data_IF_205227963602
#
_entry.id   IF_205227963602
#
_cell.length_a   1.000
_cell.length_b   1.000
_cell.length_c   1.000
_cell.angle_alpha   90.00
_cell.angle_beta   90.00
_cell.angle_gamma   90.00
#
_symmetry.space_group_name_H-M   'P 1'
#
loop_
_entity.id
_entity.type
_entity.pdbx_description
1 polymer ?
#
# COMPACT_ATOMS: atom_id res chain seq x y z
N UNK A 1 -13.17 20.36 -24.48
CA UNK A 1 -11.92 21.22 -24.81
C UNK A 1 -10.94 21.22 -23.73
N UNK A 2 -10.40 20.56 -23.72
CA UNK A 2 -9.40 20.13 -22.24
C UNK A 2 -8.01 21.40 -22.45
N UNK A 3 -7.64 21.69 -21.26
CA UNK A 3 -6.54 22.19 -21.56
C UNK A 3 -5.38 21.81 -20.92
N UNK A 4 -5.12 21.89 -21.64
CA UNK A 4 -3.44 20.78 -22.74
C UNK A 4 -2.05 21.77 -21.26
N UNK A 5 -1.03 21.34 -20.79
CA UNK A 5 0.21 21.54 -20.69
C UNK A 5 1.32 20.44 -21.65
N UNK A 6 1.98 21.10 -22.80
CA UNK A 6 2.72 19.97 -23.43
C UNK A 6 4.04 20.25 -22.62
N UNK A 7 4.62 18.81 -22.89
CA UNK A 7 5.71 18.58 -22.52
C UNK A 7 7.09 18.65 -23.85
N UNK A 8 8.58 19.23 -23.99
CA UNK A 8 8.69 19.80 -24.75
C UNK A 8 10.37 19.45 -24.89
N UNK A 9 11.13 19.44 -25.51
CA UNK A 9 12.66 18.68 -25.50
C UNK A 9 13.27 20.38 -26.38
N UNK A 10 14.51 19.77 -26.50
CA UNK A 10 15.74 20.91 -27.50
C UNK A 10 15.77 19.69 -28.89
N UNK A 11 15.55 18.39 -28.94
CA UNK A 11 15.97 17.40 -29.66
C UNK A 11 14.87 17.78 -31.46
N UNK A 12 13.86 18.11 -30.73
CA UNK A 12 12.90 18.74 -32.01
C UNK A 12 13.03 20.04 -32.54
N UNK A 13 12.89 20.45 -33.87
CA UNK A 13 12.92 22.02 -34.09
C UNK A 13 11.95 22.30 -34.06
N UNK A 14 12.24 23.36 -33.48
CA UNK A 14 10.96 24.49 -33.03
C UNK A 14 9.42 24.21 -34.01
N UNK A 15 9.79 24.94 -35.20
CA UNK A 15 8.73 24.48 -36.05
C UNK A 15 8.04 23.16 -36.04
N UNK A 16 8.47 22.13 -35.78
CA UNK A 16 8.12 20.58 -35.54
C UNK A 16 6.97 20.72 -34.19
N UNK A 17 7.82 21.10 -33.38
CA UNK A 17 6.72 21.54 -32.14
C UNK A 17 5.79 22.42 -32.67
N UNK A 18 6.00 23.63 -32.61
CA UNK A 18 4.97 24.31 -33.26
C UNK A 18 3.84 23.80 -34.34
N UNK A 19 4.12 22.89 -35.01
CA UNK A 19 3.12 22.25 -35.78
C UNK A 19 2.47 21.19 -35.22
N UNK A 20 2.94 20.27 -34.22
CA UNK A 20 2.55 19.29 -33.33
C UNK A 20 1.40 20.35 -32.11
N UNK A 21 1.65 21.47 -32.07
CA UNK A 21 0.94 21.81 -30.93
C UNK A 21 -0.29 22.64 -32.12
N UNK A 22 -0.16 22.88 -32.91
CA UNK A 22 -0.63 23.32 -33.82
C UNK A 22 -2.17 22.14 -34.17
N UNK A 23 -1.54 21.12 -34.26
CA UNK A 23 -2.55 20.03 -34.61
C UNK A 23 -3.47 19.56 -33.71
N UNK A 24 -2.80 19.78 -32.19
CA UNK A 24 -3.64 19.55 -31.18
C UNK A 24 -4.97 20.45 -31.11
N UNK A 25 -4.53 21.86 -31.32
CA UNK A 25 -5.52 23.23 -31.10
C UNK A 25 -6.32 22.49 -32.26
N UNK A 26 -6.04 22.36 -33.32
CA UNK A 26 -7.27 21.98 -34.41
C UNK A 26 -8.11 20.86 -34.04
N UNK A 27 -8.05 19.79 -33.51
CA UNK A 27 -8.15 19.00 -32.78
C UNK A 27 -9.36 19.27 -31.40
N UNK A 28 -9.39 20.45 -31.45
CA UNK A 28 -10.22 21.41 -30.23
C UNK A 28 -9.48 21.49 -28.65
N UNK A 29 -8.47 20.86 -28.33
CA UNK A 29 -7.74 21.00 -27.07
C UNK A 29 -7.08 22.57 -27.24
N UNK A 30 -6.96 23.32 -25.98
CA UNK A 30 -6.54 24.26 -25.49
C UNK A 30 -4.63 24.21 -24.81
N UNK A 31 -3.86 24.52 -25.50
CA UNK A 31 -2.24 24.44 -25.05
C UNK A 31 -2.61 25.79 -24.15
N UNK A 32 -2.46 25.41 -22.18
CA UNK A 32 -1.99 26.63 -21.87
C UNK A 32 -0.18 26.55 -21.51
N UNK A 33 -0.06 26.23 -22.12
CA UNK A 33 1.35 26.66 -21.93
C UNK A 33 2.62 25.30 -21.90
N UNK A 34 3.88 25.19 -22.08
CA UNK A 34 4.90 24.13 -22.36
C UNK A 34 5.71 24.05 -21.69
N UNK A 35 5.97 23.02 -21.16
CA UNK A 35 7.53 22.96 -19.85
C UNK A 35 8.39 22.57 -20.91
N UNK A 36 9.60 23.08 -21.26
CA UNK A 36 10.78 22.58 -21.51
C UNK A 36 11.78 21.49 -20.64
N UNK A 37 11.98 20.39 -21.33
CA UNK A 37 12.65 19.31 -20.54
C UNK A 37 13.82 19.11 -20.39
N UNK A 38 14.79 19.54 -21.37
CA UNK A 38 15.78 19.71 -21.57
C UNK A 38 16.48 19.33 -23.20
N UNK A 39 17.87 18.92 -23.39
CA UNK A 39 18.16 18.55 -24.95
C UNK A 39 19.34 19.52 -25.58
N UNK A 40 19.88 18.95 -26.17
CA UNK A 40 21.26 20.01 -27.01
C UNK A 40 20.64 21.03 -27.38
N UNK A 41 21.36 21.97 -27.48
CA UNK A 41 21.03 23.26 -27.98
C UNK A 41 21.45 23.41 -29.51
N UNK A 42 20.64 22.65 -30.45
CA UNK A 42 20.00 22.94 -31.65
C UNK A 42 18.79 24.26 -31.58
N UNK A 43 18.89 25.12 -31.14
CA UNK A 43 18.26 26.82 -31.58
C UNK A 43 16.91 27.03 -30.94
N UNK A 44 17.26 27.18 -29.59
CA UNK A 44 16.33 27.79 -29.01
C UNK A 44 16.70 28.76 -27.75
N UNK A 45 16.92 30.00 -29.00
CA UNK A 45 16.86 31.21 -28.46
C UNK A 45 15.38 31.84 -28.29
N UNK A 46 14.90 32.81 -27.14
CA UNK A 46 13.88 33.16 -26.74
C UNK A 46 13.10 33.21 -28.15
N UNK A 47 12.95 33.99 -28.87
CA UNK A 47 12.49 34.48 -30.15
C UNK A 47 12.02 32.83 -30.97
N UNK A 48 12.76 32.47 -31.09
CA UNK A 48 12.15 30.76 -31.56
C UNK A 48 11.04 30.05 -31.06
N UNK A 49 11.43 30.23 -29.42
CA UNK A 49 10.26 29.62 -28.31
C UNK A 49 9.17 30.62 -28.50
N UNK A 50 9.09 31.86 -28.75
CA UNK A 50 8.16 32.48 -28.67
C UNK A 50 6.92 32.30 -30.26
N UNK A 51 7.81 31.78 -30.99
CA UNK A 51 6.68 30.90 -32.41
C UNK A 51 5.71 29.50 -31.78
N UNK A 52 6.30 29.36 -30.87
CA UNK A 52 5.11 28.23 -30.18
C UNK A 52 4.21 29.00 -29.46
N UNK A 53 3.98 30.12 -29.75
CA UNK A 53 2.25 30.72 -28.97
C UNK A 53 1.98 30.11 -27.90
N UNK A 54 2.47 30.00 -26.95
CA UNK A 54 2.67 30.12 -25.49
C UNK A 54 3.35 30.15 -24.30
N UNK A 55 3.01 30.47 -23.48
CA UNK A 55 3.89 30.70 -22.26
C UNK A 55 5.25 29.18 -22.31
N UNK A 56 6.39 29.34 -21.95
CA UNK A 56 7.20 28.51 -21.78
C UNK A 56 7.84 28.56 -20.36
N UNK A 57 7.78 27.46 -19.44
CA UNK A 57 8.27 27.21 -18.51
C UNK A 57 9.87 26.63 -18.81
N UNK A 58 10.79 27.14 -17.46
CA UNK A 58 11.85 26.09 -17.24
C UNK A 58 12.54 26.85 -16.16
N UNK A 59 13.59 24.82 -15.91
CA UNK A 59 13.61 25.34 -14.53
C UNK A 59 15.34 24.29 -14.35
N UNK A 60 15.77 24.59 -13.11
CA UNK A 60 16.89 23.32 -13.14
C UNK A 60 16.50 22.12 -13.29
N UNK A 61 15.70 21.74 -12.78
CA UNK A 61 15.01 20.24 -12.83
C UNK A 61 13.63 19.87 -13.68
N UNK A 62 13.58 19.63 -14.44
CA UNK A 62 12.01 19.39 -15.54
C UNK A 62 10.83 18.52 -14.40
N UNK A 63 10.87 18.33 -13.38
CA UNK A 63 10.21 18.02 -12.34
C UNK A 63 9.52 18.89 -11.70
N UNK A 64 10.40 19.94 -11.39
CA UNK A 64 10.35 21.13 -10.73
C UNK A 64 9.41 22.34 -11.94
N UNK A 65 9.96 22.48 -13.15
CA UNK A 65 9.30 22.87 -13.71
C UNK A 65 7.78 22.60 -14.38
N UNK A 66 7.87 21.24 -14.43
CA UNK A 66 6.39 20.62 -14.09
C UNK A 66 5.41 21.39 -13.43
N UNK A 67 5.84 20.79 -12.04
CA UNK A 67 5.12 21.28 -10.91
C UNK A 67 5.07 22.54 -10.76
N UNK A 68 5.90 23.58 -11.04
CA UNK A 68 5.43 25.02 -11.21
C UNK A 68 4.65 25.46 -12.42
N UNK A 69 4.66 25.08 -13.50
CA UNK A 69 3.75 24.86 -14.32
C UNK A 69 2.17 24.84 -14.34
N UNK A 70 1.82 23.49 -14.12
CA UNK A 70 0.62 22.74 -13.52
C UNK A 70 0.05 23.56 -12.60
N UNK A 71 0.95 24.02 -11.36
CA UNK A 71 0.33 25.31 -10.18
C UNK A 71 -0.28 26.49 -10.68
N UNK A 72 0.52 27.18 -11.66
CA UNK A 72 0.18 28.37 -12.49
C UNK A 72 -0.80 28.20 -13.15
N UNK A 73 -1.00 27.51 -13.92
CA UNK A 73 -1.68 27.06 -15.08
C UNK A 73 -2.92 25.90 -15.29
N UNK A 74 -3.05 25.70 -14.01
CA UNK A 74 -3.98 24.37 -13.72
C UNK A 74 -4.98 23.89 -15.22
N UNK A 75 -3.74 22.53 -15.57
CA UNK A 75 -4.35 22.06 -17.07
C UNK A 75 -5.14 20.63 -16.46
N UNK A 76 -5.76 20.25 -17.32
CA UNK A 76 -6.32 18.90 -17.51
C UNK A 76 -5.87 17.83 -17.33
N UNK A 77 -4.64 17.88 -17.95
CA UNK A 77 -3.78 16.92 -18.62
C UNK A 77 -2.36 18.03 -19.11
N UNK A 78 -1.35 16.72 -18.74
CA UNK A 78 -0.21 16.78 -19.71
C UNK A 78 0.32 16.04 -21.07
N UNK A 79 0.22 16.43 -21.72
CA UNK A 79 0.91 16.29 -22.71
C UNK A 79 2.31 15.73 -23.42
N UNK A 80 2.84 14.48 -23.52
CA UNK A 80 4.47 14.47 -23.87
C UNK A 80 4.76 14.64 -25.43
N UNK A 81 5.39 15.86 -25.96
CA UNK A 81 5.79 15.52 -27.51
C UNK A 81 7.14 15.47 -27.02
N UNK A 82 7.95 14.87 -26.10
CA UNK A 82 8.99 14.42 -25.76
C UNK A 82 9.75 13.45 -26.54
N UNK A 83 10.87 13.24 -26.55
CA UNK A 83 11.85 12.13 -27.06
C UNK A 83 13.33 11.73 -26.14
N UNK A 84 13.71 10.85 -26.46
CA UNK A 84 15.19 10.45 -26.85
C UNK A 84 16.10 11.24 -27.21
N UNK A 85 17.09 11.54 -26.99
CA UNK A 85 17.71 10.99 -25.42
C UNK A 85 17.05 11.47 -24.28
N UNK A 86 16.41 12.69 -24.05
CA UNK A 86 15.97 13.64 -23.09
C UNK A 86 15.19 12.93 -22.62
N UNK A 87 14.24 12.03 -22.80
CA UNK A 87 13.42 11.41 -22.13
C UNK A 87 12.91 10.24 -22.41
N UNK A 88 13.41 8.93 -21.44
CA UNK A 88 13.36 7.70 -21.79
C UNK A 88 12.31 7.27 -20.73
N UNK A 89 12.75 5.70 -20.73
CA UNK A 89 11.70 5.24 -19.85
C UNK A 89 11.61 5.49 -18.38
N UNK A 90 12.68 6.10 -18.11
CA UNK A 90 13.09 6.33 -16.79
C UNK A 90 12.33 7.62 -16.17
N UNK A 91 12.64 8.30 -17.26
CA UNK A 91 12.35 9.63 -16.78
C UNK A 91 10.67 10.20 -17.24
N UNK A 92 9.76 9.10 -17.92
CA UNK A 92 8.75 9.12 -17.94
C UNK A 92 7.72 8.59 -16.82
N UNK A 93 8.00 8.13 -16.11
CA UNK A 93 7.86 6.90 -15.02
C UNK A 93 8.26 8.29 -13.81
N UNK A 94 9.60 8.93 -13.68
CA UNK A 94 9.38 10.23 -12.72
C UNK A 94 7.90 11.38 -13.13
N UNK A 95 7.99 11.82 -14.29
CA UNK A 95 6.94 12.68 -15.01
C UNK A 95 5.49 12.06 -14.35
N UNK A 96 5.37 10.88 -15.30
CA UNK A 96 4.24 10.03 -14.60
C UNK A 96 3.63 9.75 -12.80
N UNK A 97 4.66 9.92 -12.10
CA UNK A 97 4.35 9.38 -10.51
C UNK A 97 4.00 11.09 -10.67
N UNK A 98 4.77 11.95 -10.49
CA UNK A 98 4.52 13.50 -10.41
C UNK A 98 3.18 13.97 -11.22
N UNK A 99 2.93 13.88 -12.32
CA UNK A 99 1.90 14.33 -12.94
C UNK A 99 0.36 13.88 -12.14
N UNK A 100 0.85 12.24 -11.77
CA UNK A 100 -0.61 11.77 -11.48
C UNK A 100 -1.00 12.23 -9.94
N UNK A 101 0.42 12.57 -9.71
CA UNK A 101 0.20 13.03 -7.64
C UNK A 101 -0.40 14.44 -7.76
N UNK A 102 -0.39 15.14 -8.93
CA UNK A 102 -0.87 16.95 -9.31
C UNK A 102 -2.45 16.47 -9.12
N UNK A 103 -2.73 15.24 -9.57
CA UNK A 103 -4.60 14.40 -9.46
C UNK A 103 -4.80 14.75 -11.57
N UNK A 104 -3.33 15.46 -12.15
CA UNK A 104 -3.47 15.12 -13.86
C UNK A 104 -3.77 14.00 -14.74
N UNK A 105 -4.18 14.16 -15.83
CA UNK A 105 -3.44 12.97 -16.87
C UNK A 105 -2.62 12.89 -17.22
N UNK A 106 -1.60 12.04 -17.33
CA UNK A 106 -0.05 12.07 -18.36
C UNK A 106 -0.32 11.08 -19.61
N UNK A 107 0.12 11.94 -20.92
CA UNK A 107 -0.68 11.14 -22.04
C UNK A 107 0.49 11.13 -23.26
N UNK A 108 0.98 10.30 -23.01
CA UNK A 108 2.12 10.45 -24.51
C UNK A 108 1.45 9.88 -26.28
N UNK A 109 2.02 9.49 -26.69
CA UNK A 109 1.78 9.54 -28.21
C UNK A 109 1.11 7.96 -28.46
N UNK A 110 1.40 6.88 -27.54
CA UNK A 110 1.33 5.73 -27.48
C UNK A 110 0.18 5.19 -26.44
N UNK A 111 0.60 6.00 -25.40
CA UNK A 111 0.43 5.81 -23.59
C UNK A 111 -0.57 6.73 -22.85
N UNK A 112 -1.35 6.22 -22.29
CA UNK A 112 -2.05 6.94 -21.30
C UNK A 112 -1.82 6.96 -19.69
N UNK A 113 -1.68 7.58 -18.84
CA UNK A 113 -1.64 7.48 -17.25
C UNK A 113 -2.27 8.16 -16.32
N UNK A 114 -3.26 7.36 -15.80
CA UNK A 114 -4.31 7.92 -14.68
C UNK A 114 -4.10 7.15 -13.17
N UNK A 115 -4.35 8.33 -12.13
CA UNK A 115 -4.56 8.44 -11.20
C UNK A 115 -5.63 7.55 -10.60
N UNK A 116 -5.83 6.37 -9.95
CA UNK A 116 -7.55 6.05 -9.49
C UNK A 116 -8.08 6.90 -9.12
N UNK A 117 -9.37 6.20 -9.80
CA UNK A 117 -10.60 7.05 -9.10
C UNK A 117 -11.29 7.08 -7.96
N UNK A 118 -10.84 8.11 -6.42
CA UNK A 118 -11.10 7.63 -5.54
C UNK A 118 -12.29 8.29 -5.14
N UNK A 119 -13.44 7.85 -4.71
CA UNK A 119 -14.86 8.37 -4.26
C UNK A 119 -14.80 8.84 -2.94
N UNK A 120 -15.54 9.88 -3.17
CA UNK A 120 -15.82 10.64 -2.56
C UNK A 120 -16.95 10.11 -1.31
N UNK A 121 -16.90 9.13 -0.44
CA UNK A 121 -18.33 8.76 -0.04
C UNK A 121 -18.48 8.34 1.76
N UNK A 122 -17.22 8.83 2.04
CA UNK A 122 -16.83 8.68 3.07
C UNK A 122 -17.79 9.55 4.14
N UNK A 123 -18.44 9.44 5.47
CA UNK A 123 -19.18 10.07 6.22
C UNK A 123 -18.51 10.25 7.70
N UNK A 124 -17.17 9.65 7.56
CA UNK A 124 -16.56 9.65 8.85
C UNK A 124 -15.03 9.68 8.61
N UNK A 125 -14.48 10.65 9.53
CA UNK A 125 -12.89 10.89 8.94
C UNK A 125 -12.05 9.42 8.68
N UNK A 126 -11.37 9.23 7.81
CA UNK A 126 -10.60 7.97 7.30
C UNK A 126 -9.08 8.19 6.94
N UNK A 127 -8.76 7.10 7.24
CA UNK A 127 -6.91 6.52 6.88
C UNK A 127 -7.35 5.78 5.77
N UNK A 128 -6.18 5.95 4.87
CA UNK A 128 -5.65 4.88 3.93
C UNK A 128 -4.58 4.27 4.30
N UNK A 129 -4.31 2.63 4.08
CA UNK A 129 -3.36 2.37 4.26
C UNK A 129 -2.77 1.32 3.08
N UNK A 130 -2.18 1.60 2.28
CA UNK A 130 -1.59 1.02 0.63
C UNK A 130 -0.15 0.58 1.17
N UNK A 131 -0.16 0.10 0.05
CA UNK A 131 1.54 -0.84 -0.12
C UNK A 131 2.04 -0.45 -1.22
N UNK A 132 2.94 -0.94 -1.93
CA UNK A 132 3.95 -1.03 -3.13
C UNK A 132 4.18 -2.25 -2.98
N UNK A 133 3.44 -3.45 -3.04
CA UNK A 133 3.53 -4.44 -3.10
C UNK A 133 2.51 -5.50 -2.52
N UNK A 134 2.61 -7.30 -2.95
CA UNK A 134 1.94 -7.96 -1.74
C UNK A 134 3.12 -8.49 -0.82
N UNK A 135 2.82 -9.05 0.48
CA UNK A 135 3.54 -9.34 1.59
C UNK A 135 4.76 -8.53 1.88
N UNK A 136 4.16 -6.83 2.20
CA UNK A 136 4.58 -5.84 2.45
C UNK A 136 4.35 -5.48 3.90
N UNK A 137 3.34 -6.06 4.56
CA UNK A 137 2.83 -6.36 5.97
C UNK A 137 1.58 -5.57 6.61
N UNK A 138 0.93 -4.59 5.38
CA UNK A 138 -0.34 -4.13 5.01
C UNK A 138 -1.20 -4.39 6.35
N UNK A 139 -1.73 -5.84 6.16
CA UNK A 139 -3.20 -6.40 7.03
C UNK A 139 -2.19 -5.88 8.64
N UNK A 140 -1.08 -6.47 8.80
CA UNK A 140 -0.53 -6.49 10.04
C UNK A 140 -0.21 -4.98 10.55
N UNK A 141 0.01 -3.99 9.26
CA UNK A 141 0.05 -2.68 10.17
C UNK A 141 -1.31 -2.08 10.43
N UNK A 142 -2.61 -2.52 9.46
CA UNK A 142 -3.61 -2.55 9.53
C UNK A 142 -4.27 -2.76 11.03
N UNK A 143 -4.20 -4.17 11.31
CA UNK A 143 -4.24 -4.50 12.63
C UNK A 143 -3.87 -3.77 13.65
N UNK A 144 -2.53 -3.41 14.09
CA UNK A 144 -1.73 -2.70 14.88
C UNK A 144 -2.54 -1.25 15.05
N UNK A 145 -2.22 -0.27 13.70
CA UNK A 145 -3.52 0.74 13.55
C UNK A 145 -4.51 0.68 14.77
N UNK A 146 -5.54 0.18 14.33
CA UNK A 146 -6.69 -0.25 14.84
C UNK A 146 -6.96 -0.74 16.45
N UNK A 147 -5.48 -1.37 17.04
CA UNK A 147 -5.22 -1.43 17.97
C UNK A 147 -4.96 0.04 18.75
N UNK A 148 -3.96 0.62 18.21
CA UNK A 148 -3.24 1.75 19.07
C UNK A 148 -4.27 3.05 18.77
N UNK A 149 -5.41 2.91 17.66
CA UNK A 149 -6.21 4.16 17.77
C UNK A 149 -7.24 4.02 18.93
N UNK A 150 -7.59 2.63 18.99
CA UNK A 150 -8.51 2.44 20.12
C UNK A 150 -8.21 2.02 21.48
N UNK A 151 -6.32 2.19 21.66
CA UNK A 151 -6.17 2.08 23.17
C UNK A 151 -6.48 4.17 22.97
N UNK A 152 -5.93 4.85 22.07
CA UNK A 152 -6.28 5.96 21.82
C UNK A 152 -7.88 7.05 21.70
N UNK A 153 -9.10 6.29 22.09
CA UNK A 153 -10.15 6.41 22.61
C UNK A 153 -10.70 6.36 21.38
N UNK A 154 -10.21 6.02 20.19
CA UNK A 154 -11.21 6.49 19.04
C UNK A 154 -12.12 4.78 18.79
N UNK A 155 -13.41 4.80 17.90
CA UNK A 155 -13.98 3.93 17.85
C UNK A 155 -13.58 3.23 16.20
N UNK A 156 -12.53 3.00 16.06
CA UNK A 156 -12.23 2.52 14.78
C UNK A 156 -12.75 1.19 13.97
N UNK A 157 -12.92 1.29 12.58
CA UNK A 157 -13.49 -0.03 11.65
C UNK A 157 -12.89 0.27 10.26
N UNK A 158 -12.71 -0.92 10.04
CA UNK A 158 -11.53 -1.59 8.89
C UNK A 158 -12.54 -1.96 8.03
N UNK A 159 -12.23 -0.99 6.29
CA UNK A 159 -12.87 -1.94 5.04
C UNK A 159 -11.77 -2.31 4.59
N UNK A 160 -11.38 -3.70 4.65
CA UNK A 160 -10.17 -4.63 3.96
C UNK A 160 -10.75 -5.29 2.77
N UNK A 161 -9.93 -4.40 1.58
CA UNK A 161 -10.15 -4.72 0.20
C UNK A 161 -9.16 -6.14 -0.27
N UNK A 162 -9.49 -7.08 -0.63
CA UNK A 162 -9.09 -8.90 -1.32
C UNK A 162 -8.96 -8.86 -1.81
N UNK A 163 -8.14 -9.95 -2.25
CA UNK A 163 -8.43 -10.79 -3.71
C UNK A 163 -9.21 -11.98 -3.48
N UNK A 164 -9.13 -12.05 -2.30
CA UNK A 164 -10.13 -13.54 -1.76
C UNK A 164 -11.24 -13.02 -0.92
N UNK A 165 -11.57 -11.55 -1.02
CA UNK A 165 -12.84 -11.10 -0.33
C UNK A 165 -14.17 -11.95 -0.94
N UNK A 166 -15.40 -10.87 -0.24
CA UNK A 166 -16.57 -11.55 -0.69
C UNK A 166 -17.47 -11.11 -1.68
N UNK A 167 -18.16 -11.71 -2.10
CA UNK A 167 -19.14 -11.18 -3.91
C UNK A 167 -19.36 -9.67 -3.00
N UNK A 168 -20.25 -9.97 -1.68
CA UNK A 168 -20.93 -8.37 -1.31
C UNK A 168 -20.14 -8.25 -0.48
N UNK A 169 -20.11 -6.75 0.30
CA UNK A 169 -19.89 -6.59 1.48
C UNK A 169 -19.78 -7.49 2.18
N UNK A 170 -19.05 -7.81 3.44
CA UNK A 170 -19.46 -8.73 4.69
C UNK A 170 -18.80 -7.90 5.78
N UNK A 171 -19.87 -8.12 7.19
CA UNK A 171 -19.27 -7.15 8.09
C UNK A 171 -19.30 -8.43 9.49
N UNK A 172 -18.22 -8.33 9.90
CA UNK A 172 -17.59 -8.75 10.87
C UNK A 172 -17.27 -8.28 12.11
N UNK A 173 -17.83 -8.17 13.26
CA UNK A 173 -17.48 -7.90 14.56
C UNK A 173 -16.99 -8.60 15.35
N UNK A 174 -15.19 -8.05 15.02
CA UNK A 174 -14.51 -9.00 15.88
C UNK A 174 -14.30 -8.67 17.34
N UNK A 175 -14.98 -7.66 17.56
CA UNK A 175 -15.22 -7.21 19.32
C UNK A 175 -16.21 -8.59 19.83
N UNK A 176 -17.43 -9.12 19.49
CA UNK A 176 -18.26 -9.63 19.59
C UNK A 176 -18.56 -11.31 19.19
N UNK A 177 -17.94 -11.42 18.19
CA UNK A 177 -17.79 -12.61 17.43
C UNK A 177 -16.17 -13.73 18.10
N UNK A 178 -16.89 -14.75 18.57
CA UNK A 178 -15.16 -15.55 18.63
C UNK A 178 -15.14 -16.10 17.82
N UNK A 179 -13.93 -16.03 16.79
CA UNK A 179 -13.57 -15.99 16.10
C UNK A 179 -12.41 -17.38 16.25
N UNK A 180 -12.66 -18.25 16.28
CA UNK A 180 -11.67 -19.43 16.60
C UNK A 180 -11.23 -20.72 15.30
N UNK A 181 -10.19 -21.46 15.70
CA UNK A 181 -10.08 -22.26 14.38
C UNK A 181 -10.91 -22.80 13.75
N UNK A 182 -12.01 -23.48 15.22
CA UNK A 182 -13.46 -24.11 14.57
C UNK A 182 -14.45 -23.38 13.46
N UNK A 183 -14.61 -21.96 14.20
CA UNK A 183 -14.93 -21.33 13.31
C UNK A 183 -14.48 -20.81 12.13
N UNK A 184 -13.12 -20.56 11.56
CA UNK A 184 -12.76 -20.40 9.90
C UNK A 184 -12.59 -21.22 9.53
N UNK A 185 -12.04 -22.64 9.92
CA UNK A 185 -12.82 -24.32 9.41
C UNK A 185 -14.11 -24.23 9.00
N UNK A 186 -15.06 -24.29 9.85
CA UNK A 186 -16.52 -24.23 9.21
C UNK A 186 -16.63 -23.14 7.78
N UNK A 187 -16.17 -21.72 7.77
CA UNK A 187 -15.77 -20.71 6.97
C UNK A 187 -15.68 -21.42 5.47
N UNK A 188 -14.34 -22.04 5.53
CA UNK A 188 -13.99 -22.60 4.74
C UNK A 188 -14.66 -23.54 4.38
N UNK A 189 -15.29 -24.67 5.02
CA UNK A 189 -16.34 -25.97 4.40
C UNK A 189 -17.54 -25.35 3.69
N UNK A 190 -17.66 -23.84 4.26
CA UNK A 190 -18.63 -23.40 2.89
C UNK A 190 -18.51 -22.65 2.22
N UNK A 191 -17.15 -22.88 1.34
CA UNK A 191 -16.35 -22.61 0.03
C UNK A 191 -16.34 -21.08 0.54
N UNK A 192 -16.12 -20.42 1.27
CA UNK A 192 -15.64 -19.46 1.78
C UNK A 192 -13.95 -18.84 1.75
N UNK A 193 -13.32 -17.79 1.48
CA UNK A 193 -11.65 -17.63 2.15
C UNK A 193 -11.58 -17.21 3.02
N UNK A 194 -11.21 -18.18 4.13
CA UNK A 194 -11.71 -17.80 5.80
C UNK A 194 -10.52 -17.12 6.17
N UNK A 195 -9.27 -17.54 5.37
CA UNK A 195 -8.19 -16.32 5.59
C UNK A 195 -8.30 -15.05 4.72
N UNK A 196 -9.30 -14.29 4.06
CA UNK A 196 -9.23 -13.08 3.61
C UNK A 196 -8.76 -12.24 4.48
N UNK A 197 -8.44 -11.31 4.43
CA UNK A 197 -7.56 -10.07 5.04
C UNK A 197 -8.68 -9.01 6.08
N UNK A 198 -10.12 -9.59 6.07
CA UNK A 198 -10.97 -9.02 6.26
C UNK A 198 -11.47 -9.70 7.74
N UNK A 199 -11.14 -11.54 7.75
CA UNK A 199 -11.06 -12.48 8.97
C UNK A 199 -9.65 -12.29 9.96
N UNK A 200 -8.76 -11.76 9.20
CA UNK A 200 -6.91 -11.64 9.57
C UNK A 200 -7.19 -10.13 10.18
N UNK A 201 -7.93 -9.44 10.08
CA UNK A 201 -8.34 -7.87 10.28
C UNK A 201 -9.24 -7.92 11.81
N UNK A 202 -10.62 -8.55 11.53
CA UNK A 202 -11.63 -9.11 12.52
C UNK A 202 -10.89 -9.78 13.82
N UNK A 203 -9.78 -10.83 13.29
CA UNK A 203 -9.27 -11.68 14.29
C UNK A 203 -8.56 -11.32 15.23
N UNK A 204 -7.27 -10.55 14.19
CA UNK A 204 -6.00 -9.88 15.34
C UNK A 204 -6.01 -8.96 15.82
N UNK A 205 -7.34 -7.56 15.23
CA UNK A 205 -7.71 -6.20 15.91
C UNK A 205 -8.38 -6.68 16.91
N UNK A 206 -9.73 -7.68 16.61
CA UNK A 206 -10.67 -7.21 17.81
C UNK A 206 -12.14 -6.04 17.57
N UNK A 207 -12.05 -5.63 16.37
CA UNK A 207 -12.51 -4.60 15.91
C UNK A 207 -13.60 -5.24 14.24
N UNK A 208 -14.47 -3.93 14.40
CA UNK A 208 -15.38 -3.90 13.25
C UNK A 208 -14.51 -4.29 12.10
N UNK A 209 -15.16 -5.43 11.42
CA UNK A 209 -14.35 -4.90 9.90
C UNK A 209 -15.27 -5.65 8.31
N UNK A 210 -15.74 -4.37 7.55
CA UNK A 210 -15.89 -5.14 6.27
C UNK A 210 -15.05 -5.91 5.39
N UNK A 211 -15.43 -6.68 4.59
CA UNK A 211 -14.74 -7.76 4.23
C UNK A 211 -15.41 -7.01 2.66
N UNK A 212 -14.51 -6.53 1.30
CA UNK A 212 -14.59 -6.49 0.36
C UNK A 212 -13.37 -7.25 -0.83
N UNK A 213 -13.86 -6.67 -1.78
CA UNK A 213 -12.52 -7.93 -3.18
C UNK A 213 -12.56 -6.82 -4.29
N UNK A 214 -11.07 -7.34 -5.01
CA UNK A 214 -11.54 -6.51 -5.77
C UNK A 214 -11.03 -7.67 -7.49
N UNK A 215 -11.17 -7.14 -8.79
CA UNK A 215 -10.05 -8.28 -9.52
C UNK A 215 -9.34 -6.79 -10.81
N UNK A 216 -8.47 -7.39 -11.36
CA UNK A 216 -7.21 -6.71 -11.49
C UNK A 216 -6.39 -5.51 -10.89
N UNK A 217 -5.36 -4.72 -11.51
CA UNK A 217 -4.89 -4.28 -10.73
C UNK A 217 -4.20 -3.15 -11.92
N UNK A 218 -4.16 -1.86 -11.75
CA UNK A 218 -3.55 -1.10 -12.94
C UNK A 218 -2.19 -0.73 -11.95
N UNK A 219 -0.92 0.03 -12.91
CA UNK A 219 0.10 0.46 -12.26
C UNK A 219 -0.02 1.61 -11.44
N UNK A 220 -0.75 2.69 -11.44
CA UNK A 220 -1.14 3.45 -10.37
C UNK A 220 -1.92 2.74 -9.29
N UNK A 221 -2.38 2.11 -9.49
CA UNK A 221 -3.03 1.22 -8.03
C UNK A 221 -4.08 1.19 -8.54
N UNK A 222 -5.43 1.67 -9.19
CA UNK A 222 -6.68 0.99 -10.11
C UNK A 222 -7.02 0.04 -10.02
N UNK A 223 -8.11 -0.52 -8.92
CA UNK A 223 -8.67 -2.22 -9.23
C UNK A 223 -9.57 -2.20 -10.83
N UNK A 224 -9.75 -3.03 -11.45
CA UNK A 224 -10.48 -2.90 -12.67
C UNK A 224 -12.00 -3.35 -12.09
N UNK A 225 -12.51 -4.08 -11.20
CA UNK A 225 -13.38 -3.64 -10.58
C UNK A 225 -13.34 -4.37 -9.00
N UNK A 226 -14.07 -3.57 -8.17
CA UNK A 226 -14.31 -4.06 -7.09
C UNK A 226 -15.49 -3.32 -6.16
N UNK A 227 -16.30 -3.80 -4.81
CA UNK A 227 -17.00 -3.43 -4.02
C UNK A 227 -16.51 -2.74 -3.22
N UNK A 228 -15.99 -2.22 -3.00
CA UNK A 228 -15.04 -1.03 -1.59
C UNK A 228 -16.10 -0.32 -1.86
N UNK A 229 -16.76 0.82 -2.84
CA UNK A 229 -17.37 1.56 -3.10
C UNK A 229 -18.85 1.07 -1.82
N UNK A 230 -19.55 0.11 -2.13
CA UNK A 230 -20.62 -0.44 -1.52
C UNK A 230 -20.06 -1.14 0.32
N UNK A 231 -19.23 -1.66 0.19
CA UNK A 231 -18.41 -1.68 1.77
C UNK A 231 -18.37 -0.17 2.56
N UNK A 232 -17.95 0.73 2.02
CA UNK A 232 -17.64 2.16 2.63
C UNK A 232 -19.17 2.69 2.46
N UNK A 233 -20.10 1.95 2.07
CA UNK A 233 -21.50 3.09 2.13
C UNK A 233 -21.64 2.05 3.66
N UNK A 234 -21.53 0.83 3.73
CA UNK A 234 -21.90 0.08 4.50
C UNK A 234 -20.89 0.84 6.52
N UNK A 235 -19.97 1.31 6.07
CA UNK A 235 -18.91 0.77 6.87
C UNK A 235 -19.32 2.78 7.21
N UNK A 236 -20.41 3.62 6.73
CA UNK A 236 -20.77 4.98 7.13
C UNK A 236 -22.14 4.59 7.77
N UNK A 237 -22.88 3.47 8.02
CA UNK A 237 -24.33 3.36 9.02
C UNK A 237 -23.86 2.14 10.48
N UNK A 238 -21.79 2.01 10.17
CA UNK A 238 -21.91 1.15 11.50
C UNK A 238 -21.84 2.35 12.50
N UNK A 239 -21.34 1.66 13.83
CA UNK A 239 -21.15 2.40 14.94
C UNK A 239 -19.34 2.20 15.42
N UNK A 240 -18.79 3.35 13.96
CA UNK A 240 -17.89 3.62 14.42
C UNK A 240 -17.22 4.75 14.44
N UNK A 241 -16.15 5.54 14.85
CA UNK A 241 -15.99 7.18 14.70
C UNK A 241 -15.05 7.37 13.80
N UNK A 242 -14.19 6.27 13.22
CA UNK A 242 -13.14 6.50 12.31
C UNK A 242 -12.99 5.09 10.79
N UNK A 243 -12.31 5.01 9.83
CA UNK A 243 -12.54 4.37 9.38
C UNK A 243 -11.47 4.06 8.22
N UNK A 244 -10.56 2.68 8.55
CA UNK A 244 -9.65 2.22 7.61
C UNK A 244 -9.67 2.04 6.83
N UNK A 245 -9.16 2.53 5.26
CA UNK A 245 -9.07 1.60 3.84
C UNK A 245 -7.88 1.22 3.59
N UNK A 246 -7.96 -0.61 3.83
CA UNK A 246 -6.79 -1.22 3.41
C UNK A 246 -6.72 -1.59 1.93
N UNK A 247 -5.60 -1.50 1.50
CA UNK A 247 -5.40 -1.54 -0.14
C UNK A 247 -5.00 -3.50 0.01
N UNK A 248 -5.14 -3.45 -1.40
CA UNK A 248 -4.92 -5.20 -1.69
C UNK A 248 -3.69 -5.25 -2.76
N UNK A 249 -2.66 -5.81 -2.43
CA UNK A 249 -1.18 -5.38 -2.81
C UNK A 249 -0.45 -4.63 -3.37
N UNK A 250 -0.77 -3.79 -4.44
CA UNK A 250 -0.07 -2.75 -4.60
C UNK A 250 -1.64 -1.64 -5.38
N UNK A 251 -2.91 -2.03 -5.28
CA UNK A 251 -3.66 -1.62 -5.37
C UNK A 251 -4.52 -0.77 -4.13
N UNK A 252 -4.58 0.21 -4.73
CA UNK A 252 -5.24 1.65 -3.73
C UNK A 252 -7.24 1.23 -3.84
N UNK A 253 -7.31 1.45 -2.31
CA UNK A 253 -8.59 1.26 -2.29
C UNK A 253 -9.60 2.47 -2.78
N UNK A 254 -10.49 2.09 -3.83
CA UNK A 254 -11.35 3.48 -4.79
C UNK A 254 -11.86 4.69 -3.83
N UNK A 255 -11.77 4.99 -2.63
CA UNK A 255 -12.07 5.61 -2.16
C UNK A 255 -11.42 6.71 -1.18
N UNK A 256 -11.71 8.03 -1.32
CA UNK A 256 -10.40 9.33 -0.88
C UNK A 256 -10.70 9.45 0.57
N UNK A 257 -9.45 9.83 0.89
CA UNK A 257 -9.16 9.30 2.54
C UNK A 257 -8.41 10.80 2.96
N UNK A 258 -8.37 11.51 3.96
CA UNK A 258 -7.86 12.62 4.31
C UNK A 258 -6.24 12.22 5.20
N UNK A 259 -5.81 10.93 5.14
CA UNK A 259 -3.94 10.73 5.29
C UNK A 259 -4.53 9.59 4.77
N UNK A 260 -3.20 9.14 3.93
CA UNK A 260 -2.53 8.00 4.05
C UNK A 260 -0.96 7.64 4.25
N UNK A 261 -1.32 6.25 4.50
CA UNK A 261 -0.05 5.38 4.92
C UNK A 261 0.72 4.28 3.91
N UNK A 262 1.69 4.55 3.36
CA UNK A 262 2.19 3.21 2.52
C UNK A 262 3.52 2.62 2.81
N UNK A 263 2.95 1.01 3.02
CA UNK A 263 3.59 -0.02 3.36
C UNK A 263 4.41 -0.32 2.37
N UNK A 264 5.99 -0.36 3.01
CA UNK A 264 6.77 -0.79 2.00
C UNK A 264 8.02 -1.99 2.64
N UNK A 265 8.62 -3.09 2.28
CA UNK A 265 9.22 -4.22 2.41
C UNK A 265 10.57 -3.61 1.77
N UNK A 266 11.92 -2.97 3.11
CA UNK A 266 12.87 -3.50 2.58
C UNK A 266 13.53 -4.55 1.91
N UNK A 267 12.72 -5.72 1.63
CA UNK A 267 13.27 -6.40 0.80
C UNK A 267 12.82 -6.39 -0.84
N UNK A 268 12.05 -5.56 -0.70
CA UNK A 268 11.43 -5.19 -2.25
C UNK A 268 12.57 -4.64 -3.08
N UNK A 269 12.57 -4.76 -4.05
CA UNK A 269 13.61 -4.21 -5.45
C UNK A 269 13.27 -2.73 -5.41
N UNK A 270 14.65 -2.02 -5.03
CA UNK A 270 14.43 -0.65 -5.04
C UNK A 270 13.84 0.57 -6.09
N UNK A 271 13.72 -0.28 -7.27
CA UNK A 271 13.11 0.40 -8.61
C UNK A 271 11.14 0.55 -8.12
N UNK A 272 10.95 -0.57 -7.74
CA UNK A 272 9.53 -1.00 -7.23
C UNK A 272 8.93 -0.15 -5.90
N UNK A 273 9.97 0.49 -5.13
CA UNK A 273 9.33 1.59 -3.84
C UNK A 273 9.78 3.69 -4.39
N UNK A 274 10.87 3.44 -5.00
CA UNK A 274 11.26 4.46 -5.21
C UNK A 274 11.48 4.92 -6.94
N UNK A 275 10.88 3.91 -7.71
CA UNK A 275 11.08 4.13 -8.97
C UNK A 275 9.71 3.75 -10.10
N UNK A 276 9.54 3.97 -11.15
CA UNK A 276 8.45 3.44 -11.76
C UNK A 276 7.18 4.04 -11.32
N UNK A 277 5.91 3.40 -10.56
CA UNK A 277 4.61 4.23 -10.22
C UNK A 277 4.83 4.09 -8.42
N UNK A 278 6.47 3.43 -7.88
CA UNK A 278 6.45 3.56 -6.51
C UNK A 278 6.13 4.73 -6.00
N UNK A 279 7.09 5.62 -6.52
CA UNK A 279 7.24 7.05 -6.59
C UNK A 279 5.98 7.99 -6.25
N UNK A 280 4.69 7.55 -7.37
CA UNK A 280 3.79 7.76 -7.08
C UNK A 280 2.65 7.97 -5.68
N UNK A 281 2.93 6.14 -5.28
CA UNK A 281 2.67 6.08 -3.61
C UNK A 281 3.17 6.67 -2.61
N UNK A 282 4.47 6.98 -3.10
CA UNK A 282 5.21 7.81 -1.90
C UNK A 282 4.49 9.35 -2.23
N UNK A 283 4.24 9.87 -2.82
CA UNK A 283 3.99 11.26 -3.47
C UNK A 283 2.63 11.52 -2.78
N UNK A 284 1.83 10.46 -2.82
CA UNK A 284 0.35 10.72 -2.15
C UNK A 284 0.16 10.26 -0.92
N UNK A 285 1.03 9.96 0.09
CA UNK A 285 1.19 9.61 1.38
C UNK A 285 1.97 10.24 2.55
N UNK A 286 1.28 10.17 3.19
CA UNK A 286 1.76 10.95 4.89
C UNK A 286 2.94 10.15 5.36
N UNK A 287 2.86 9.17 5.31
CA UNK A 287 3.99 8.59 6.28
C UNK A 287 4.10 7.31 5.59
N UNK A 288 5.37 6.97 5.20
CA UNK A 288 5.89 5.46 4.79
C UNK A 288 6.39 4.75 6.37
N UNK A 289 5.73 3.30 6.18
CA UNK A 289 6.24 2.26 7.24
C UNK A 289 7.25 1.02 6.30
N UNK A 290 8.50 1.49 6.99
CA UNK A 290 9.43 0.73 5.99
C UNK A 290 9.56 -0.94 6.67
N UNK A 291 8.95 -1.53 6.68
CA UNK A 291 8.85 -3.19 6.75
C UNK A 291 10.15 -4.12 6.54
N UNK A 292 9.73 -5.00 7.34
CA UNK A 292 11.18 -6.39 7.57
C UNK A 292 12.72 -5.40 7.30
N UNK A 293 12.76 -4.57 8.41
CA UNK A 293 14.33 -3.91 8.66
C UNK A 293 15.00 -4.69 9.39
N UNK A 294 15.03 -5.96 9.50
CA UNK A 294 16.23 -6.77 10.47
C UNK A 294 17.19 -6.76 10.01
N UNK A 295 17.99 -6.85 11.34
CA UNK A 295 19.69 -6.41 11.76
C UNK A 295 20.81 -6.96 10.78
N UNK A 296 20.68 -8.13 10.11
CA UNK A 296 21.09 -9.01 8.99
C UNK A 296 21.32 -8.24 7.87
N UNK A 297 19.96 -7.49 7.66
CA UNK A 297 20.08 -6.99 6.03
C UNK A 297 20.86 -5.24 6.05
N UNK A 298 21.59 -5.42 5.00
CA UNK A 298 22.58 -4.75 4.49
C UNK A 298 21.78 -2.98 5.05
N UNK A 299 22.22 -2.51 5.95
CA UNK A 299 22.10 -0.94 6.55
C UNK A 299 22.29 0.00 5.71
N UNK A 300 23.73 -0.26 4.67
CA UNK A 300 23.25 0.78 3.05
C UNK A 300 22.18 0.72 2.17
N UNK A 301 22.16 -0.28 2.45
CA UNK A 301 20.93 -0.07 0.80
C UNK A 301 19.76 0.36 1.88
N UNK A 302 19.50 0.58 3.31
CA UNK A 302 18.10 0.93 3.68
C UNK A 302 18.71 2.29 4.01
N UNK A 303 19.54 2.69 4.52
CA UNK A 303 19.66 4.16 4.53
C UNK A 303 19.92 5.23 3.22
N UNK A 304 20.38 4.48 2.04
CA UNK A 304 20.24 4.98 0.47
C UNK A 304 18.82 4.89 0.42
N UNK A 305 17.53 3.72 0.71
CA UNK A 305 15.89 3.84 0.22
C UNK A 305 15.21 5.14 0.57
N UNK A 306 15.99 5.20 2.11
CA UNK A 306 15.14 6.45 2.87
C UNK A 306 15.83 7.43 2.33
N UNK A 307 16.83 8.01 1.99
CA UNK A 307 17.84 8.94 1.36
C UNK A 307 17.03 9.19 -0.31
N UNK A 308 16.23 8.46 -0.84
CA UNK A 308 15.67 8.12 -2.13
C UNK A 308 14.19 8.93 -1.90
N UNK A 309 13.46 8.10 -1.26
CA UNK A 309 11.97 8.36 -0.44
C UNK A 309 12.41 10.06 -0.01
N UNK A 310 13.10 10.52 0.58
CA UNK A 310 13.22 11.51 1.24
C UNK A 310 13.37 12.80 0.03
N UNK A 311 14.02 12.29 -1.01
CA UNK A 311 14.46 12.67 -2.25
C UNK A 311 13.15 12.90 -3.01
N UNK A 312 12.03 12.38 -3.04
CA UNK A 312 10.65 12.36 -3.76
C UNK A 312 10.27 12.97 -3.72
N UNK A 313 9.42 12.90 -2.02
CA UNK A 313 9.06 13.67 -1.10
C UNK A 313 9.56 14.19 0.16
N UNK A 314 9.67 15.26 0.57
CA UNK A 314 10.22 16.22 1.14
C UNK A 314 9.38 15.95 2.14
N UNK A 315 10.16 15.75 3.63
CA UNK A 315 9.45 15.61 4.58
C UNK A 315 8.09 14.69 4.92
N UNK A 316 8.48 13.61 4.06
CA UNK A 316 8.02 12.64 4.33
C UNK A 316 8.14 11.28 5.11
N UNK A 317 7.22 11.30 6.51
CA UNK A 317 8.09 10.22 7.39
C UNK A 317 8.38 8.95 7.23
N UNK A 318 9.54 8.60 7.78
CA UNK A 318 9.93 7.16 7.68
C UNK A 318 9.94 6.09 8.68
N UNK A 319 9.11 5.52 8.87
CA UNK A 319 9.19 4.81 10.04
C UNK A 319 9.52 3.19 10.10
N UNK A 320 10.68 2.91 10.39
CA UNK A 320 11.71 1.62 10.34
C UNK A 320 10.68 0.26 11.09
N UNK A 321 10.36 -1.02 10.69
CA UNK A 321 9.88 -1.61 11.50
C UNK A 321 10.47 -3.26 11.13
N UNK A 322 10.57 -4.46 12.22
CA UNK A 322 10.55 -5.45 11.75
C UNK A 322 9.20 -6.19 12.20
N UNK A 323 8.73 -7.42 11.63
CA UNK A 323 7.68 -8.11 12.34
C UNK A 323 8.07 -9.12 13.80
N UNK A 324 7.14 -9.38 14.40
CA UNK A 324 7.59 -10.53 15.70
C UNK A 324 6.10 -11.24 15.85
N UNK A 325 6.51 -12.38 15.93
CA UNK A 325 5.20 -13.20 16.30
C UNK A 325 4.15 -13.26 17.28
N UNK A 326 3.17 -12.54 17.47
CA UNK A 326 2.38 -12.49 18.70
C UNK A 326 1.31 -13.49 18.56
N UNK A 327 1.18 -14.70 19.37
CA UNK A 327 0.26 -15.30 19.70
C UNK A 327 -1.13 -14.89 20.46
N UNK A 328 -2.17 -15.03 19.70
CA UNK A 328 -3.04 -14.51 20.47
C UNK A 328 -4.08 -14.88 21.16
N UNK A 329 -3.62 -16.76 21.77
CA UNK A 329 -3.67 -17.17 23.15
C UNK A 329 -2.37 -17.84 23.81
N UNK A 330 -2.33 -17.87 25.19
CA UNK A 330 -1.59 -18.34 25.83
C UNK A 330 -1.14 -19.50 25.68
N UNK A 331 0.27 -19.35 25.09
CA UNK A 331 0.76 -20.54 24.89
C UNK A 331 2.28 -21.45 25.79
N UNK A 332 2.01 -20.55 26.62
CA UNK A 332 3.25 -20.63 28.07
C UNK A 332 3.13 -22.20 28.29
N UNK A 333 4.64 -22.55 28.41
CA UNK A 333 5.33 -23.76 28.69
C UNK A 333 4.63 -25.23 27.72
N UNK A 334 4.10 -24.66 26.60
CA UNK A 334 3.96 -25.26 25.48
C UNK A 334 4.89 -25.99 24.22
N UNK A 335 4.85 -27.15 23.70
CA UNK A 335 5.93 -27.60 22.52
C UNK A 335 4.80 -26.99 20.93
N UNK A 336 5.53 -25.99 20.92
CA UNK A 336 5.10 -25.70 19.72
C UNK A 336 5.74 -25.67 18.35
N UNK A 337 4.87 -26.19 17.47
CA UNK A 337 5.47 -26.28 15.78
C UNK A 337 5.11 -25.17 15.19
N UNK A 338 5.93 -24.28 15.03
CA UNK A 338 5.64 -22.83 14.63
C UNK A 338 5.80 -22.90 12.75
N UNK A 339 4.31 -21.96 11.95
CA UNK A 339 4.40 -22.32 10.97
C UNK A 339 4.25 -20.93 10.24
N UNK A 340 5.06 -20.33 8.83
CA UNK A 340 5.10 -19.09 9.16
C UNK A 340 5.71 -18.85 7.49
N UNK A 341 5.10 -17.77 7.00
CA UNK A 341 5.86 -17.53 5.15
C UNK A 341 7.03 -16.60 5.55
N UNK A 342 7.86 -16.79 6.53
CA UNK A 342 8.64 -16.01 6.74
C UNK A 342 9.57 -17.12 5.63
N UNK A 343 11.15 -16.65 5.59
CA UNK A 343 11.94 -17.14 4.96
C UNK A 343 12.67 -17.85 6.36
N UNK A 344 13.74 -19.18 5.75
CA UNK A 344 14.11 -20.01 6.43
C UNK A 344 15.62 -18.92 7.30
N UNK A 345 16.03 -18.22 7.19
CA UNK A 345 17.04 -17.02 7.64
C UNK A 345 16.79 -16.44 8.85
N UNK A 346 14.99 -16.38 8.61
CA UNK A 346 14.54 -15.61 9.99
C UNK A 346 14.51 -17.03 11.10
N UNK A 347 14.61 -18.24 10.72
CA UNK A 347 14.14 -18.96 11.92
C UNK A 347 14.52 -18.73 13.19
N UNK A 348 15.99 -18.86 12.67
CA UNK A 348 17.00 -18.80 14.99
C UNK A 348 16.49 -17.54 14.76
N UNK A 349 15.89 -16.23 14.71
CA UNK A 349 15.79 -15.14 15.42
C UNK A 349 14.05 -15.24 15.99
N UNK A 350 13.83 -16.16 15.28
CA UNK A 350 11.55 -16.48 15.25
C UNK A 350 11.97 -17.02 16.26
N UNK A 351 12.82 -18.22 16.34
CA UNK A 351 12.79 -19.28 17.29
C UNK A 351 13.34 -18.83 18.55
N UNK A 352 14.11 -17.96 19.20
CA UNK A 352 14.64 -17.20 19.75
C UNK A 352 13.96 -16.41 21.12
N UNK A 353 13.34 -15.68 19.81
CA UNK A 353 11.73 -14.79 20.64
C UNK A 353 10.73 -15.47 20.47
N UNK A 354 10.49 -16.29 19.95
CA UNK A 354 9.15 -17.46 20.37
C UNK A 354 9.86 -17.93 22.43
N UNK A 355 10.62 -18.70 21.89
CA UNK A 355 11.17 -18.61 23.88
C UNK A 355 11.25 -18.22 24.70
N UNK A 356 11.80 -16.82 24.36
CA UNK A 356 12.33 -15.59 25.21
C UNK A 356 11.33 -15.10 26.09
N UNK A 357 10.08 -14.94 24.90
CA UNK A 357 9.12 -13.95 25.22
C UNK A 357 7.86 -14.72 25.75
N UNK A 358 7.30 -15.94 25.41
CA UNK A 358 6.21 -16.44 25.78
C UNK A 358 7.23 -17.65 26.61
N UNK A 359 8.13 -18.26 27.06
CA UNK A 359 8.68 -19.78 27.61
C UNK A 359 7.76 -21.17 26.81
N UNK A 360 7.68 -21.13 25.27
CA UNK A 360 7.58 -22.25 24.80
C UNK A 360 8.81 -22.65 24.23
N UNK A 361 8.62 -24.05 23.98
CA UNK A 361 9.76 -24.81 23.27
C UNK A 361 9.48 -24.88 21.60
N UNK A 362 10.18 -24.36 21.28
CA UNK A 362 9.84 -24.70 19.77
C UNK A 362 10.73 -25.60 19.15
N UNK A 363 9.77 -26.65 18.92
CA UNK A 363 10.20 -27.60 18.22
C UNK A 363 10.61 -28.21 17.09
N UNK A 364 9.64 -27.05 16.30
CA UNK A 364 10.32 -27.11 14.91
C UNK A 364 9.62 -26.14 14.02
N UNK A 365 9.96 -25.80 12.87
CA UNK A 365 9.16 -24.39 11.91
C UNK A 365 9.18 -25.05 10.86
N UNK A 366 7.79 -24.67 10.33
CA UNK A 366 7.89 -24.76 8.62
C UNK A 366 7.86 -23.01 7.64
N UNK A 367 8.63 -23.35 6.91
CA UNK A 367 8.38 -22.34 6.62
C UNK A 367 8.07 -22.28 5.14
N UNK A 368 6.89 -22.93 4.97
CA UNK A 368 6.09 -23.96 3.80
C UNK A 368 4.68 -23.58 3.74
N UNK A 369 3.99 -22.15 4.57
CA UNK A 369 3.33 -22.08 4.65
C UNK A 369 2.20 -21.42 3.45
N UNK A 370 2.98 -21.13 1.96
CA UNK A 370 2.52 -21.13 1.27
C UNK A 370 2.13 -22.20 0.39
N UNK A 371 2.79 -23.46 0.64
CA UNK A 371 2.67 -24.92 -0.02
C UNK A 371 2.16 -25.53 1.18
N UNK A 372 0.94 -26.12 0.62
CA UNK A 372 -0.09 -26.76 1.33
C UNK A 372 0.43 -28.91 1.60
N UNK A 373 1.05 -29.13 0.30
CA UNK A 373 1.99 -30.70 0.55
C UNK A 373 2.82 -30.24 1.22
N UNK A 374 4.10 -29.95 1.58
CA UNK A 374 5.06 -29.74 2.12
C UNK A 374 4.44 -29.24 3.46
N UNK A 375 4.07 -28.17 4.04
CA UNK A 375 3.46 -28.16 5.13
C UNK A 375 2.78 -29.35 5.61
N UNK A 376 1.81 -30.03 4.73
CA UNK A 376 1.37 -31.45 5.28
C UNK A 376 1.91 -32.24 5.99
N UNK A 377 3.65 -32.64 4.89
CA UNK A 377 4.71 -33.09 5.43
C UNK A 377 4.96 -32.44 6.66
N UNK A 378 5.47 -31.17 6.80
CA UNK A 378 6.53 -31.22 7.90
C UNK A 378 5.78 -31.08 9.21
N UNK A 379 4.35 -30.78 8.73
CA UNK A 379 3.32 -30.90 10.43
C UNK A 379 3.48 -32.39 10.88
N UNK A 380 3.29 -33.27 9.91
CA UNK A 380 3.07 -34.96 9.74
C UNK A 380 4.17 -36.00 10.58
N UNK A 381 5.88 -35.36 10.05
CA UNK A 381 6.41 -35.55 10.54
C UNK A 381 7.38 -34.85 11.65
N UNK A 382 6.19 -34.34 12.35
CA UNK A 382 6.66 -33.56 13.85
C UNK A 382 5.44 -33.99 14.72
N UNK A 383 4.53 -34.82 14.41
CA UNK A 383 3.06 -35.13 14.99
C UNK A 383 2.90 -35.45 16.58
N UNK A 384 4.80 -35.93 16.82
CA UNK A 384 4.41 -36.53 18.19
C UNK A 384 5.40 -35.84 18.90
N UNK A 385 5.49 -34.85 18.51
CA UNK A 385 6.94 -33.48 19.14
C UNK A 385 6.06 -32.51 19.80
N UNK A 386 4.84 -32.13 19.33
CA UNK A 386 4.04 -30.54 19.44
C UNK A 386 2.76 -30.61 20.11
N UNK A 387 2.28 -29.73 21.25
CA UNK A 387 1.47 -29.95 21.63
C UNK A 387 0.22 -28.49 21.52
N UNK A 388 0.92 -27.67 20.59
CA UNK A 388 0.51 -26.63 20.02
C UNK A 388 0.92 -26.22 18.34
N UNK A 389 0.15 -26.14 17.72
CA UNK A 389 0.46 -25.61 16.46
C UNK A 389 0.12 -24.15 16.33
N UNK A 390 1.28 -22.96 16.39
CA UNK A 390 1.41 -22.10 16.06
C UNK A 390 1.25 -21.92 14.49
N UNK A 391 0.42 -20.47 14.10
CA UNK A 391 0.37 -20.58 12.67
C UNK A 391 -0.04 -19.34 12.40
N UNK A 392 0.40 -18.14 11.54
CA UNK A 392 0.25 -16.92 10.92
C UNK A 392 -1.04 -17.40 10.00
N UNK A 393 -2.30 -16.55 9.86
CA UNK A 393 -3.47 -16.42 9.38
C UNK A 393 -3.23 -16.00 7.52
N UNK A 394 -3.35 -17.82 7.05
CA UNK A 394 -3.38 -17.85 5.89
C UNK A 394 -3.75 -19.16 5.48
N UNK A 395 -4.01 -18.83 3.69
CA UNK A 395 -5.31 -19.83 3.62
C UNK A 395 -4.76 -21.31 3.87
N UNK A 396 -3.50 -21.69 3.72
CA UNK A 396 -3.19 -23.26 4.31
C UNK A 396 -2.75 -23.23 5.49
N UNK A 397 -3.41 -22.16 6.10
CA UNK A 397 -3.31 -22.09 7.57
C UNK A 397 -4.62 -22.84 8.04
N UNK A 398 -6.03 -22.48 7.49
CA UNK A 398 -6.82 -22.77 7.84
C UNK A 398 -6.84 -23.98 7.38
N UNK A 399 -6.44 -23.93 6.18
CA UNK A 399 -6.96 -25.25 5.24
C UNK A 399 -6.04 -26.90 5.61
N UNK A 400 -5.34 -26.42 5.91
CA UNK A 400 -3.40 -27.32 6.50
C UNK A 400 -3.58 -27.88 8.08
N UNK A 401 -3.36 -26.79 8.94
CA UNK A 401 -2.63 -26.25 10.10
C UNK A 401 -3.98 -26.80 10.85
N UNK A 402 -4.96 -26.12 10.42
CA UNK A 402 -6.54 -26.06 11.94
C UNK A 402 -6.81 -27.37 11.16
N UNK A 403 -7.33 -27.73 10.17
CA UNK A 403 -7.43 -29.22 10.41
C UNK A 403 -6.71 -30.15 10.87
N UNK A 404 -5.28 -30.44 10.52
CA UNK A 404 -4.41 -31.29 11.54
C UNK A 404 -4.51 -31.15 12.68
N UNK A 405 -4.62 -29.80 13.47
CA UNK A 405 -5.05 -29.93 14.73
C UNK A 405 -6.04 -30.00 15.14
N UNK A 406 -7.25 -29.63 14.49
CA UNK A 406 -8.09 -30.17 15.08
C UNK A 406 -8.41 -32.01 14.85
N UNK A 407 -7.79 -33.00 13.97
CA UNK A 407 -7.73 -34.05 13.92
C UNK A 407 -6.60 -34.65 14.49
N UNK A 408 -5.56 -34.02 14.96
CA UNK A 408 -4.80 -34.84 16.41
C UNK A 408 -5.17 -34.43 17.46
N UNK A 409 -6.32 -33.92 17.72
CA UNK A 409 -6.50 -32.87 19.24
C UNK A 409 -5.61 -32.40 20.17
N UNK A 410 -4.64 -30.89 19.28
CA UNK A 410 -3.72 -30.17 19.02
C UNK A 410 -4.06 -29.11 19.34
N UNK A 411 -3.68 -28.09 20.24
CA UNK A 411 -3.82 -26.72 20.25
C UNK A 411 -3.28 -25.85 19.14
N UNK A 412 -4.71 -25.09 18.56
CA UNK A 412 -3.92 -24.29 17.31
C UNK A 412 -4.38 -22.70 17.67
N UNK A 413 -3.44 -22.22 17.73
CA UNK A 413 -3.41 -20.53 18.27
C UNK A 413 -2.93 -20.28 17.18
N UNK A 414 -2.99 -19.48 16.52
CA UNK A 414 -2.98 -18.00 15.27
C UNK A 414 -2.29 -17.10 16.00
N UNK A 415 -1.07 -16.83 15.09
CA UNK A 415 0.02 -15.50 15.87
C UNK A 415 -0.53 -14.12 14.35
N UNK A 416 -0.17 -13.08 15.58
CA UNK A 416 -0.52 -11.76 14.38
C UNK A 416 1.09 -11.47 14.46
N UNK A 417 1.48 -10.74 13.07
CA UNK A 417 2.22 -10.33 13.33
C UNK A 417 2.35 -8.83 13.00
N UNK A 418 3.30 -8.46 14.86
CA UNK A 418 3.34 -7.25 15.42
C UNK A 418 4.41 -6.13 14.62
N UNK A 419 4.13 -5.43 14.14
CA UNK A 419 5.51 -4.08 13.74
C UNK A 419 6.15 -3.70 14.99
N UNK A 420 7.14 -4.21 15.01
CA UNK A 420 8.25 -3.60 16.22
C UNK A 420 9.13 -2.42 15.53
N UNK A 421 9.50 -1.59 16.60
CA UNK A 421 10.39 -0.36 15.98
C UNK A 421 11.83 -0.47 15.97
N UNK A 422 12.95 -0.32 14.89
CA UNK A 422 13.61 -0.26 14.30
C UNK A 422 14.60 1.44 14.80
N UNK A 423 14.92 1.61 15.48
CA UNK A 423 15.89 2.95 15.90
C UNK A 423 14.69 3.30 16.80
N UNK A 424 14.84 4.95 16.29
CA UNK A 424 14.06 6.16 17.00
C UNK A 424 12.75 6.34 16.63
N UNK A 425 11.95 6.65 17.59
CA UNK A 425 10.13 7.43 17.15
C UNK A 425 9.23 6.43 17.62
N UNK A 426 7.74 6.64 17.47
CA UNK A 426 7.44 5.98 17.86
C UNK A 426 6.09 5.63 16.26
N UNK A 427 5.77 4.19 16.26
CA UNK A 427 4.66 3.83 15.10
C UNK A 427 3.11 4.28 14.99
N UNK A 428 3.16 4.21 16.54
CA UNK A 428 1.58 3.98 17.55
C UNK A 428 1.56 5.55 17.26
N UNK A 429 2.16 6.36 17.73
CA UNK A 429 2.31 7.86 17.76
C UNK A 429 2.02 8.24 16.25
N UNK A 430 3.00 8.05 15.54
CA UNK A 430 2.48 8.63 14.31
C UNK A 430 1.37 8.35 13.30
N UNK A 431 0.77 7.06 13.72
CA UNK A 431 -0.49 6.31 13.66
C UNK A 431 -1.56 7.48 13.64
N UNK A 432 -1.43 7.51 15.61
CA UNK A 432 -2.62 8.22 16.35
C UNK A 432 -2.17 9.77 15.45
N UNK A 433 -1.80 10.32 15.58
CA UNK A 433 -1.55 11.73 14.62
C UNK A 433 -1.98 12.16 13.71
N UNK A 434 -1.69 10.66 12.81
CA UNK A 434 -2.65 10.95 11.01
C UNK A 434 -3.69 10.84 11.60
N UNK A 435 -4.20 9.88 12.34
CA UNK A 435 -5.97 9.82 12.65
C UNK A 435 -6.70 11.27 13.09
N UNK A 436 -5.79 11.79 14.13
CA UNK A 436 -6.32 13.41 14.47
C UNK A 436 -6.17 14.35 13.33
N UNK A 437 -5.07 13.66 12.01
CA UNK A 437 -5.04 15.12 11.14
C UNK A 437 -6.50 14.78 10.49
N UNK A 438 -6.43 13.52 9.95
CA UNK A 438 -7.80 13.15 9.29
C UNK A 438 -9.08 13.66 9.90
N UNK A 439 -9.22 13.46 11.14
CA UNK A 439 -10.60 14.13 12.04
C UNK A 439 -10.69 15.54 11.58
N UNK A 440 -9.01 16.20 11.78
CA UNK A 440 -8.90 18.06 11.69
C UNK A 440 -9.60 17.76 10.15
N UNK A 441 -8.86 17.23 9.00
CA UNK A 441 -8.90 17.45 7.48
C UNK A 441 -10.63 17.46 7.41
N UNK A 442 -11.39 16.27 8.07
CA UNK A 442 -12.34 16.38 7.47
C UNK A 442 -13.78 17.26 8.02
N UNK A 443 -13.39 17.50 9.24
CA UNK A 443 -13.95 18.73 9.99
C UNK A 443 -14.02 19.70 8.94
N UNK A 444 -13.13 20.32 8.35
CA UNK A 444 -12.85 21.51 7.71
C UNK A 444 -13.76 21.48 6.43
N UNK A 445 -14.02 19.87 5.70
CA UNK A 445 -14.46 19.87 4.58
C UNK A 445 -15.50 19.69 4.50
N UNK A 446 -16.43 19.61 5.75
CA UNK A 446 -17.53 19.57 5.90
C UNK A 446 -18.87 20.54 6.78
N UNK A 447 -17.24 21.20 7.50
CA UNK A 447 -18.02 22.30 7.72
C UNK A 447 -18.04 23.35 7.66
N UNK A 448 -17.79 23.68 5.72
CA UNK A 448 -17.56 24.88 4.87
C UNK A 448 -19.31 24.73 4.15
#
# INVERSE_FOLDING_TARGET
>A
MNRLLALIDGEHYPPVIESALAEIRRGGDHIVGAVFLGGTEKVLENEALTMLGCPIVRDENFLSAIRKAAGRYQPDAVVDLSDEPVVGYRERFEIASLVLSLGLKYVGADFEFEAPTLEKIGQKPAMSIIGTGKRVGKTAISAYACRELKKAGFNPGVVAMGRGGPQKPEVIDGAKIKIDPEYLLGQARQGRHAASDHFEDALMSRILTVGCRRCGGGLAGQPFVSNVKEGAIIANSLDTDFTIFEGSGAAIPPIETETRVVVTGANQPMEYIVGYLGSYRLLISDLVVLTNCEKDMDVSRIAELIEHIKKIKVGLGVVKTIFRPQPLEDISGKKVFFTTTAPESANVVVNKYLESNFGVQVVGISNHLSNRSLLREDIMDNRGRFDTLLTELKAAAVDVVTEIGVELDKQVVYCDNIPVLVGEGSLADSLISLAKEAQTKFKEHNGG
#
